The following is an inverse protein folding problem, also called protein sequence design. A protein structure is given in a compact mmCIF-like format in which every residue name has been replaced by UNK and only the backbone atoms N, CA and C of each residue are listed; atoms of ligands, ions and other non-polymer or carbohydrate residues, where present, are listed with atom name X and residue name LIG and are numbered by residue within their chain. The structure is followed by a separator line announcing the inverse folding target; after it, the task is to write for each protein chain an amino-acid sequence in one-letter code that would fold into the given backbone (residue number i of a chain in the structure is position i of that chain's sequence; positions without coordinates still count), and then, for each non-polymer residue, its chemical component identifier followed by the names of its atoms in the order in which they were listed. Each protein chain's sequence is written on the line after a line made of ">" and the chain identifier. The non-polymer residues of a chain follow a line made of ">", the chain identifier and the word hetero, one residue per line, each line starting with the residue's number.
data_IF_195405294502
#
_entry.id   IF_195405294502
#
_cell.length_a   1.000
_cell.length_b   1.000
_cell.length_c   1.000
_cell.angle_alpha   90.00
_cell.angle_beta   90.00
_cell.angle_gamma   90.00
#
_symmetry.space_group_name_H-M   'P 1'
#
loop_
_entity.id
_entity.type
_entity.pdbx_description
1 polymer ?
#
# COMPACT_ATOMS: atom_id res chain seq x y z
N UNK A 1 -8.13 16.98 -10.84
CA UNK A 1 -7.83 16.08 -10.13
C UNK A 1 -7.88 14.66 -10.65
N UNK A 2 -8.00 14.79 -11.73
CA UNK A 2 -7.66 13.08 -12.63
C UNK A 2 -6.65 13.27 -13.08
N UNK A 3 -5.79 14.86 -14.07
CA UNK A 3 -4.67 14.89 -14.16
C UNK A 3 -3.80 14.64 -13.14
N UNK A 4 -3.83 14.86 -11.79
CA UNK A 4 -2.86 14.70 -10.98
C UNK A 4 -2.62 13.76 -9.91
N UNK A 5 -3.89 12.45 -10.41
CA UNK A 5 -3.85 11.06 -10.04
C UNK A 5 -3.11 10.34 -11.14
N UNK A 6 -3.61 10.47 -12.23
CA UNK A 6 -2.44 10.09 -13.38
C UNK A 6 -0.80 10.37 -13.24
N UNK A 7 -0.38 11.67 -13.19
CA UNK A 7 0.64 12.14 -12.91
C UNK A 7 1.47 11.44 -11.67
N UNK A 8 1.12 11.22 -10.27
CA UNK A 8 1.80 10.49 -9.21
C UNK A 8 1.94 8.36 -10.13
N UNK A 9 0.24 8.25 -11.31
CA UNK A 9 0.25 7.10 -11.26
C UNK A 9 1.29 6.90 -11.92
N UNK A 10 2.09 7.75 -13.06
CA UNK A 10 2.97 7.60 -14.02
C UNK A 10 4.19 7.36 -13.45
N UNK A 11 4.30 8.58 -12.34
CA UNK A 11 5.55 8.52 -11.14
C UNK A 11 6.05 7.67 -10.86
N UNK A 12 5.21 6.96 -10.26
CA UNK A 12 5.02 5.22 -9.85
C UNK A 12 4.96 4.18 -10.19
N UNK A 13 4.98 4.28 -12.03
CA UNK A 13 4.99 3.37 -12.63
C UNK A 13 4.09 2.68 -12.93
N UNK A 14 2.85 3.05 -12.06
CA UNK A 14 1.60 2.44 -11.97
C UNK A 14 1.57 1.40 -10.46
N UNK A 15 2.50 1.48 -9.83
CA UNK A 15 2.71 0.52 -8.35
C UNK A 15 1.70 1.17 -7.63
N UNK A 16 1.35 2.82 -7.56
CA UNK A 16 0.57 3.29 -6.63
C UNK A 16 -1.11 2.80 -6.59
N UNK A 17 -1.41 1.95 -5.96
CA UNK A 17 -2.95 2.61 -5.74
C UNK A 17 -3.35 3.24 -5.00
N UNK A 18 -4.99 3.72 -5.43
CA UNK A 18 -5.49 4.90 -4.86
C UNK A 18 -5.41 5.15 -3.55
N UNK A 19 -5.06 4.16 -2.39
CA UNK A 19 -4.82 4.54 -0.91
C UNK A 19 -3.21 5.20 -0.87
N UNK A 20 -2.44 4.46 -2.12
CA UNK A 20 -1.04 5.20 -2.05
C UNK A 20 -1.16 6.70 -2.74
N UNK A 21 -1.80 6.70 -3.43
CA UNK A 21 -1.77 8.16 -3.77
C UNK A 21 -2.77 8.98 -3.27
N UNK A 22 -3.66 8.93 -2.42
CA UNK A 22 -4.57 9.51 -1.62
C UNK A 22 -3.04 10.19 -0.76
N UNK A 23 -2.04 9.24 -0.15
CA UNK A 23 -0.96 9.67 0.94
C UNK A 23 -0.25 10.66 0.30
N UNK A 24 -0.17 10.32 -0.95
CA UNK A 24 0.84 11.14 -1.65
C UNK A 24 0.32 12.40 -2.13
N UNK A 25 -1.37 12.55 -2.58
CA UNK A 25 -1.43 13.96 -2.82
C UNK A 25 -1.83 14.80 -1.05
N UNK A 26 -2.35 14.02 -0.07
CA UNK A 26 -2.24 14.75 1.16
C UNK A 26 -0.95 15.02 1.06
N UNK A 27 0.26 14.71 1.33
CA UNK A 27 1.23 15.29 1.06
C UNK A 27 1.89 16.32 0.42
N UNK A 28 1.38 16.13 -1.17
CA UNK A 28 1.71 17.41 -1.76
C UNK A 28 1.21 18.43 -1.81
N UNK A 29 -0.23 18.64 -1.78
CA UNK A 29 -1.60 19.57 -1.42
C UNK A 29 -1.67 19.94 -0.41
N UNK A 30 -1.48 19.41 1.38
CA UNK A 30 -1.46 19.39 2.45
C UNK A 30 -3.15 19.50 2.34
N UNK A 31 -3.92 18.85 1.99
CA UNK A 31 -5.52 18.62 1.67
C UNK A 31 -5.91 17.89 1.82
N UNK A 32 -7.02 17.58 2.54
CA UNK A 32 -7.43 16.02 3.24
C UNK A 32 -8.39 15.72 1.90
N UNK A 33 -8.05 15.33 1.57
CA UNK A 33 -8.70 14.28 0.31
C UNK A 33 -9.23 13.01 0.60
N UNK A 34 -10.52 12.67 0.68
CA UNK A 34 -11.37 11.65 0.60
C UNK A 34 -10.66 9.95 -0.50
N UNK A 35 -10.04 9.16 -0.21
CA UNK A 35 -9.63 8.33 -0.46
C UNK A 35 -10.87 7.30 -0.74
N UNK A 36 -11.83 7.32 -0.81
CA UNK A 36 -12.96 7.12 -1.71
C UNK A 36 -13.37 7.59 -2.74
N UNK A 37 -12.90 9.17 -2.92
CA UNK A 37 -13.31 9.90 -3.75
C UNK A 37 -12.03 9.51 -5.20
N UNK A 38 -10.83 9.46 -4.81
CA UNK A 38 -9.95 9.05 -5.19
C UNK A 38 -10.27 7.43 -6.23
N UNK A 39 -10.62 6.32 -5.28
CA UNK A 39 -10.75 5.55 -5.81
C UNK A 39 -11.89 5.28 -6.77
N UNK A 40 -13.12 5.78 -6.55
CA UNK A 40 -13.90 6.06 -7.70
C UNK A 40 -13.81 6.37 -8.89
N UNK A 41 -12.94 7.77 -8.90
CA UNK A 41 -11.87 8.55 -9.98
C UNK A 41 -10.98 7.27 -10.70
N UNK A 42 -10.58 6.57 -10.28
CA UNK A 42 -9.19 5.65 -10.48
C UNK A 42 -10.27 4.49 -11.22
N UNK A 43 -11.20 4.27 -11.00
CA UNK A 43 -12.42 3.17 -11.71
C UNK A 43 -12.86 3.68 -12.49
N UNK A 44 -13.52 4.88 -12.63
CA UNK A 44 -14.05 5.52 -14.08
C UNK A 44 -12.48 5.44 -14.95
N UNK A 45 -11.72 5.23 -15.04
CA UNK A 45 -10.23 5.79 -15.70
C UNK A 45 -9.60 4.42 -15.44
N UNK A 46 -10.11 3.30 -15.42
CA UNK A 46 -10.09 1.95 -15.27
C UNK A 46 -8.59 1.63 -14.87
N UNK A 47 -7.89 2.60 -14.01
CA UNK A 47 -6.44 2.93 -13.40
C UNK A 47 -6.39 1.58 -12.09
N UNK A 48 -5.59 0.88 -12.36
CA UNK A 48 -5.60 -0.44 -11.04
C UNK A 48 -3.94 -0.27 -10.81
N UNK A 49 -3.63 -0.49 -9.73
CA UNK A 49 -2.63 -1.06 -8.94
C UNK A 49 -1.65 -2.34 -9.81
N UNK A 50 -0.34 -2.24 -10.50
CA UNK A 50 0.40 -3.38 -11.50
C UNK A 50 0.70 -4.42 -10.35
N UNK A 51 1.21 -4.24 -8.92
CA UNK A 51 2.01 -4.84 -7.93
C UNK A 51 0.73 -6.33 -7.67
N UNK A 52 1.66 -7.32 -8.21
CA UNK A 52 1.50 -8.58 -7.79
C UNK A 52 0.95 -8.82 -5.80
N UNK A 53 -0.22 -8.89 -5.48
CA UNK A 53 -0.08 -9.37 -3.97
C UNK A 53 0.73 -10.53 -4.11
N UNK A 54 1.65 -10.05 -3.08
CA UNK A 54 2.75 -11.21 -2.41
C UNK A 54 1.80 -12.66 -1.99
N UNK A 55 1.83 -13.58 -2.29
CA UNK A 55 1.80 -14.68 -1.82
C UNK A 55 2.01 -15.53 -0.57
N UNK A 56 1.65 -15.24 0.50
CA UNK A 56 2.35 -15.53 1.85
C UNK A 56 2.25 -17.55 1.83
N UNK A 57 3.04 -17.98 1.52
CA UNK A 57 3.26 -19.19 1.59
C UNK A 57 4.18 -19.41 3.27
N UNK A 58 2.74 -19.75 3.89
CA UNK A 58 3.48 -20.55 5.08
C UNK A 58 4.13 -21.70 4.90
N UNK A 59 4.91 -22.66 5.82
CA UNK A 59 5.48 -24.22 5.65
C UNK A 59 6.80 -23.70 5.06
N UNK A 60 7.65 -24.14 6.59
CA UNK A 60 9.04 -24.76 6.80
C UNK A 60 8.70 -25.86 7.18
N UNK A 61 8.12 -26.95 6.64
CA UNK A 61 7.97 -28.16 6.97
C UNK A 61 9.08 -28.74 7.11
N UNK A 62 9.89 -28.71 7.77
CA UNK A 62 10.87 -29.35 8.40
C UNK A 62 12.14 -29.51 9.22
N UNK A 63 12.02 -27.69 10.21
CA UNK A 63 13.15 -27.30 11.38
C UNK A 63 11.34 -27.02 11.98
N UNK A 64 11.62 -27.66 12.68
CA UNK A 64 11.27 -27.41 14.37
C UNK A 64 10.13 -25.81 14.41
N UNK A 65 9.42 -25.69 15.00
CA UNK A 65 8.78 -24.35 15.25
C UNK A 65 9.74 -24.16 16.60
N UNK A 66 10.72 -23.97 16.76
CA UNK A 66 11.08 -23.49 17.87
C UNK A 66 10.50 -22.22 18.14
N UNK A 67 9.43 -21.85 19.12
CA UNK A 67 8.69 -21.51 19.89
C UNK A 67 9.52 -20.49 19.91
N UNK A 68 10.00 -19.44 19.35
CA UNK A 68 10.35 -18.14 19.93
C UNK A 68 9.99 -17.37 20.91
N UNK A 69 11.17 -17.84 22.00
CA UNK A 69 10.33 -17.42 23.90
C UNK A 69 10.96 -15.97 23.77
N UNK A 70 9.53 -15.32 23.24
CA UNK A 70 9.89 -13.61 23.41
C UNK A 70 9.78 -13.32 24.76
N UNK A 71 11.25 -13.61 25.08
CA UNK A 71 12.12 -13.22 26.63
C UNK A 71 12.38 -11.96 26.42
N UNK A 72 11.63 -10.96 26.59
CA UNK A 72 12.07 -9.18 26.95
C UNK A 72 12.98 -9.38 28.34
N UNK A 73 13.58 -9.74 28.36
CA UNK A 73 14.61 -9.63 29.40
C UNK A 73 14.57 -8.10 30.10
N UNK A 74 13.38 -7.89 30.29
CA UNK A 74 13.96 -6.23 31.17
C UNK A 74 14.41 -6.18 32.45
N UNK A 75 15.41 -5.21 32.69
CA UNK A 75 15.91 -5.54 34.56
C UNK A 75 14.77 -3.98 34.63
N UNK A 76 14.18 -4.58 35.87
CA UNK A 76 13.73 -2.98 36.46
C UNK A 76 14.52 -2.85 37.57
#
# INVERSE_FOLDING_TARGET
>A
METKICAVYDEHKGRHGYRRITATLCHSMNELVNHKGVRRLMQKMRLRALIRAKKWSRYVTGLTAVHLLNGLQRDF
#
